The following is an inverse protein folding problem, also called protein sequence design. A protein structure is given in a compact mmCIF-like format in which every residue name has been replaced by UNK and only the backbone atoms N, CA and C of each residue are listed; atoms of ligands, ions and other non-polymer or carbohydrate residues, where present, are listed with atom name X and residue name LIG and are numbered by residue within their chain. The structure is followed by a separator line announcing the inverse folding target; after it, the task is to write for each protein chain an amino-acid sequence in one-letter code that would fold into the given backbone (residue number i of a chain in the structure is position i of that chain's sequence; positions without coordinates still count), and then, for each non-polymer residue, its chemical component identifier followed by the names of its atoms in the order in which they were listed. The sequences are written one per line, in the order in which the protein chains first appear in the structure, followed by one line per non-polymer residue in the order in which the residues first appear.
data_IF_887717317448
#
_entry.id   IF_887717317448
#
_cell.length_a   1.000
_cell.length_b   1.000
_cell.length_c   1.000
_cell.angle_alpha   90.00
_cell.angle_beta   90.00
_cell.angle_gamma   90.00
#
_symmetry.space_group_name_H-M   'P 1'
#
loop_
_entity.id
_entity.type
_entity.pdbx_description
1 polymer ?
#
# COMPACT_ATOMS: atom_id res chain seq x y z
N UNK A 1 -4.12 18.41 10.42
CA UNK A 1 -3.65 19.55 11.25
C UNK A 1 -2.01 18.79 11.13
N UNK A 2 -1.82 18.04 10.94
CA UNK A 2 0.31 18.00 10.61
C UNK A 2 0.41 17.38 12.18
N UNK A 3 -0.18 16.74 12.95
CA UNK A 3 -0.03 16.22 14.44
C UNK A 3 -0.11 17.37 15.01
N UNK A 4 -0.20 18.43 14.85
CA UNK A 4 -0.63 19.52 16.03
C UNK A 4 -1.39 19.40 17.20
N UNK A 5 -2.64 18.93 16.95
CA UNK A 5 -3.36 18.69 17.78
C UNK A 5 -2.96 17.16 19.31
N UNK A 6 -1.86 16.86 18.09
CA UNK A 6 -1.53 15.68 19.15
C UNK A 6 0.13 15.87 20.01
N UNK A 7 0.70 16.68 19.40
CA UNK A 7 2.19 17.28 19.95
C UNK A 7 2.02 18.58 20.66
N UNK A 8 3.29 18.50 21.68
CA UNK A 8 2.91 19.45 22.29
C UNK A 8 3.93 20.50 21.43
N UNK A 9 4.45 22.05 21.88
CA UNK A 9 4.51 22.69 20.89
C UNK A 9 6.54 22.48 20.53
N UNK A 10 7.09 22.27 21.18
CA UNK A 10 8.33 22.07 21.23
C UNK A 10 9.00 20.93 20.35
N UNK A 11 7.81 20.07 20.61
CA UNK A 11 8.13 19.20 19.57
C UNK A 11 7.68 19.31 17.95
N UNK A 12 6.89 19.96 18.00
CA UNK A 12 6.13 19.95 16.35
C UNK A 12 6.91 21.39 15.63
N UNK A 13 7.57 21.71 16.26
CA UNK A 13 8.95 23.06 15.31
C UNK A 13 9.83 21.92 14.77
N UNK A 14 10.58 21.16 15.18
CA UNK A 14 11.17 20.07 15.22
C UNK A 14 10.82 19.36 14.26
N UNK A 15 9.59 18.50 13.84
CA UNK A 15 8.76 17.49 13.52
C UNK A 15 8.49 18.61 11.89
N UNK A 16 8.00 19.98 12.01
CA UNK A 16 7.78 20.49 10.98
C UNK A 16 9.28 20.91 10.05
N UNK A 17 10.17 21.30 10.30
CA UNK A 17 11.33 21.42 10.05
C UNK A 17 11.49 20.43 9.58
N UNK A 18 11.72 18.83 9.82
CA UNK A 18 12.02 17.98 8.89
C UNK A 18 10.90 17.66 7.78
N UNK A 19 9.59 17.66 7.77
CA UNK A 19 8.88 17.62 7.38
C UNK A 19 8.07 18.49 6.13
N UNK A 20 8.25 19.34 6.30
CA UNK A 20 8.61 20.62 5.37
C UNK A 20 9.83 20.42 4.87
N UNK A 21 10.76 19.48 4.55
CA UNK A 21 11.59 19.58 3.72
C UNK A 21 11.27 17.98 2.94
N UNK A 22 10.45 17.22 3.44
CA UNK A 22 10.01 16.06 2.57
C UNK A 22 8.98 16.05 1.49
N UNK A 23 8.60 14.98 0.74
CA UNK A 23 7.86 14.69 -0.19
C UNK A 23 6.49 14.89 0.47
N UNK A 24 5.13 15.22 -0.39
CA UNK A 24 3.92 15.57 -0.09
C UNK A 24 3.57 14.16 0.30
N UNK A 25 3.66 13.20 0.33
CA UNK A 25 3.19 11.94 0.96
C UNK A 25 3.92 11.29 1.90
N UNK A 26 5.18 11.56 2.50
CA UNK A 26 6.00 11.66 3.86
C UNK A 26 4.58 11.43 5.11
N UNK A 27 3.94 12.60 4.89
CA UNK A 27 3.36 12.76 6.34
C UNK A 27 2.37 11.75 6.46
N UNK A 28 1.81 10.75 5.40
CA UNK A 28 1.47 9.45 5.79
C UNK A 28 2.05 8.32 6.36
N UNK A 29 3.49 8.42 5.72
CA UNK A 29 4.17 7.21 6.61
C UNK A 29 4.64 7.62 7.43
N UNK A 30 4.91 9.04 8.04
CA UNK A 30 5.27 9.24 9.56
C UNK A 30 3.61 8.59 10.74
N UNK A 31 2.81 9.07 9.83
CA UNK A 31 1.51 8.15 10.56
C UNK A 31 1.58 6.98 10.59
N UNK A 32 1.95 6.47 9.79
CA UNK A 32 2.08 4.78 9.91
C UNK A 32 2.99 4.37 10.24
N UNK A 33 4.65 5.04 10.56
CA UNK A 33 5.54 4.68 11.59
C UNK A 33 5.20 4.42 13.12
N UNK A 34 4.21 5.77 13.52
CA UNK A 34 3.79 6.33 14.50
C UNK A 34 2.91 4.84 14.91
N UNK A 35 2.06 4.89 14.52
CA UNK A 35 0.88 3.45 14.49
C UNK A 35 1.84 2.14 14.66
N UNK A 36 2.79 1.89 13.97
CA UNK A 36 3.81 0.47 13.95
C UNK A 36 4.82 0.41 15.29
N UNK A 37 5.07 1.80 15.73
CA UNK A 37 5.69 1.82 16.87
C UNK A 37 5.13 1.95 18.11
N UNK A 38 3.49 1.50 18.35
CA UNK A 38 2.43 1.65 19.10
C UNK A 38 1.95 0.88 18.88
N UNK A 39 2.40 -0.66 17.94
CA UNK A 39 1.63 -1.44 17.29
C UNK A 39 1.12 -2.57 18.43
N UNK A 40 2.03 -2.95 19.15
CA UNK A 40 1.96 -3.66 20.29
C UNK A 40 0.89 -2.88 21.56
N UNK A 41 1.34 -1.93 21.97
CA UNK A 41 0.10 -1.24 22.96
C UNK A 41 -1.34 -1.24 22.36
N UNK A 42 -1.28 -1.01 20.88
CA UNK A 42 -3.06 -0.50 20.30
C UNK A 42 -3.85 -2.30 20.30
N UNK A 43 -2.83 -3.13 20.11
CA UNK A 43 -3.06 -4.60 19.85
C UNK A 43 -3.52 -5.05 21.16
N UNK A 44 -3.26 -4.50 22.45
CA UNK A 44 -4.08 -4.81 23.73
C UNK A 44 -4.55 -4.29 24.08
N UNK A 45 -5.36 -3.08 23.84
CA UNK A 45 -6.22 -1.90 24.04
C UNK A 45 -7.50 -2.45 23.30
N UNK A 46 -8.39 -2.23 23.91
CA UNK A 46 -10.49 -1.69 23.20
C UNK A 46 -10.38 -0.51 22.59
N UNK A 47 -11.12 0.07 21.80
CA UNK A 47 -11.16 0.53 20.83
C UNK A 47 -11.55 2.06 21.85
N UNK A 48 -12.39 1.96 23.07
CA UNK A 48 -12.19 2.96 23.59
C UNK A 48 -11.17 3.84 24.76
N UNK A 49 -10.33 3.01 24.90
CA UNK A 49 -8.84 2.96 25.74
C UNK A 49 -8.16 3.39 24.51
N UNK A 50 -8.18 2.88 23.34
CA UNK A 50 -7.29 3.70 22.26
C UNK A 50 -7.36 5.33 21.88
N UNK A 51 -8.97 5.49 21.99
CA UNK A 51 -9.22 7.02 21.47
C UNK A 51 -8.69 7.44 22.65
N UNK A 52 -8.53 7.52 23.95
CA UNK A 52 -8.42 7.80 24.75
C UNK A 52 -6.77 8.47 25.24
N UNK A 53 -5.98 6.84 24.70
CA UNK A 53 -4.47 6.56 24.39
C UNK A 53 -3.94 7.92 23.31
N UNK A 54 -4.65 7.87 22.26
CA UNK A 54 -4.01 9.30 21.48
C UNK A 54 -4.11 10.57 21.82
N UNK A 55 -5.59 10.97 22.29
CA UNK A 55 -5.98 11.86 23.32
C UNK A 55 -4.86 12.70 23.84
N UNK A 56 -4.34 11.38 24.79
CA UNK A 56 -3.08 12.51 25.61
C UNK A 56 -1.77 11.87 25.27
N UNK A 57 -1.57 11.41 23.79
CA UNK A 57 -0.22 11.03 23.45
C UNK A 57 1.09 10.59 23.84
N UNK A 58 1.24 9.47 24.12
CA UNK A 58 2.42 8.72 24.66
C UNK A 58 3.69 9.07 24.15
N UNK A 59 4.67 9.31 25.07
CA UNK A 59 5.76 9.84 24.76
C UNK A 59 6.47 8.78 23.97
N UNK A 60 6.43 9.59 22.36
CA UNK A 60 6.88 8.78 21.18
C UNK A 60 8.35 8.75 20.88
N UNK A 61 9.22 8.11 20.30
CA UNK A 61 10.66 8.36 20.12
C UNK A 61 10.77 8.62 18.58
N UNK A 62 10.29 9.96 18.50
CA UNK A 62 10.41 10.74 17.16
C UNK A 62 11.09 10.48 15.71
N UNK A 63 12.50 10.24 16.39
CA UNK A 63 13.96 10.12 15.54
C UNK A 63 13.72 8.75 14.93
N UNK A 64 13.60 7.40 15.74
CA UNK A 64 12.90 6.44 15.61
C UNK A 64 11.75 5.97 14.37
N UNK A 65 10.68 6.85 14.48
CA UNK A 65 9.96 7.10 14.08
C UNK A 65 10.12 7.98 12.46
N UNK A 66 10.51 9.03 12.46
CA UNK A 66 11.19 9.61 11.08
C UNK A 66 12.46 8.43 10.33
N UNK A 67 12.95 7.53 10.68
CA UNK A 67 13.69 6.62 10.69
C UNK A 67 13.12 5.48 9.50
N UNK A 68 11.98 5.22 10.14
CA UNK A 68 11.05 3.82 9.64
C UNK A 68 10.09 4.76 8.97
N UNK A 69 10.27 6.07 9.01
CA UNK A 69 9.08 6.77 7.83
C UNK A 69 9.65 6.97 6.39
N UNK A 70 10.53 7.47 6.80
CA UNK A 70 11.48 7.27 5.44
C UNK A 70 12.07 6.07 4.62
N UNK A 71 12.20 4.82 5.45
CA UNK A 71 12.49 3.79 4.93
C UNK A 71 11.36 3.20 4.39
N UNK A 72 10.05 3.43 4.87
CA UNK A 72 8.65 3.10 4.39
C UNK A 72 7.94 3.71 2.93
N UNK A 73 8.81 4.80 3.38
CA UNK A 73 8.32 6.02 2.00
C UNK A 73 9.37 5.61 0.93
N UNK A 74 10.76 5.09 0.55
CA UNK A 74 11.51 4.73 -0.21
C UNK A 74 11.23 3.15 -0.66
N UNK A 75 10.66 2.23 0.42
CA UNK A 75 10.43 0.93 -0.17
C UNK A 75 9.14 1.05 -0.48
N UNK A 76 8.65 1.91 -1.07
CA UNK A 76 7.48 1.77 -1.72
C UNK A 76 7.35 2.55 -3.49
N UNK A 77 6.67 2.04 -4.09
CA UNK A 77 6.64 2.56 -5.68
C UNK A 77 6.05 3.63 -5.31
N UNK A 78 6.75 4.32 -6.39
CA UNK A 78 6.47 5.98 -6.74
C UNK A 78 5.07 6.36 -7.19
N UNK A 79 4.72 5.29 -7.80
CA UNK A 79 3.01 5.30 -8.25
C UNK A 79 2.07 5.18 -7.37
N UNK A 80 2.11 4.82 -6.11
CA UNK A 80 1.32 4.77 -5.34
C UNK A 80 1.36 5.96 -4.17
N UNK A 81 2.80 6.35 -4.83
CA UNK A 81 2.49 7.90 -3.50
C UNK A 81 2.06 8.86 -3.88
N UNK A 82 1.95 8.80 -5.94
CA UNK A 82 1.40 10.10 -6.41
C UNK A 82 -0.18 9.39 -6.98
N UNK A 83 -0.62 10.26 -7.11
CA UNK A 83 -2.59 10.01 -7.96
C UNK A 83 -2.52 10.01 -9.40
N UNK A 84 -1.53 9.00 -9.40
CA UNK A 84 -0.96 8.44 -11.20
C UNK A 84 -2.73 7.89 -11.72
N UNK A 85 -3.00 7.00 -11.15
CA UNK A 85 -4.21 6.25 -11.30
C UNK A 85 -6.05 7.12 -11.43
N UNK A 86 -5.80 8.43 -10.81
CA UNK A 86 -6.61 8.93 -10.83
C UNK A 86 -7.09 10.01 -11.86
N UNK A 87 -8.66 9.53 -12.48
CA UNK A 87 -8.81 10.96 -13.03
C UNK A 87 -10.18 11.81 -12.26
N UNK A 88 -10.79 13.01 -12.41
CA UNK A 88 -11.29 13.29 -11.76
C UNK A 88 -12.83 12.87 -12.03
N UNK A 89 -13.94 13.24 -12.05
CA UNK A 89 -15.23 12.74 -12.31
C UNK A 89 -15.79 11.76 -13.97
N UNK A 90 -14.87 12.40 -14.73
CA UNK A 90 -15.09 11.93 -16.07
C UNK A 90 -14.00 10.32 -16.47
N UNK A 91 -14.32 9.52 -17.00
CA UNK A 91 -13.74 8.33 -16.86
C UNK A 91 -12.46 8.54 -18.32
N UNK A 92 -11.06 8.44 -18.05
CA UNK A 92 -10.35 8.77 -18.86
C UNK A 92 -10.16 7.82 -20.31
N UNK A 93 -10.30 8.61 -21.38
CA UNK A 93 -9.46 8.14 -22.37
C UNK A 93 -8.33 6.82 -21.81
N UNK A 94 -8.12 5.67 -22.31
CA UNK A 94 -6.82 5.56 -22.49
C UNK A 94 -6.26 5.45 -23.20
N UNK A 95 -5.17 5.35 -23.09
CA UNK A 95 -3.96 5.71 -24.29
C UNK A 95 -3.45 4.60 -25.15
N UNK A 96 -4.09 4.84 -26.16
CA UNK A 96 -3.83 3.73 -27.72
C UNK A 96 -2.33 3.17 -27.24
N UNK A 97 -0.99 3.98 -27.00
CA UNK A 97 0.23 3.53 -26.68
C UNK A 97 -0.05 2.62 -25.28
N UNK A 98 -0.52 2.90 -24.54
CA UNK A 98 -0.62 2.36 -22.78
C UNK A 98 -1.80 1.80 -22.25
N UNK A 99 -2.17 0.78 -23.26
CA UNK A 99 -3.83 0.32 -22.50
C UNK A 99 -3.79 -0.01 -21.44
N UNK A 100 -2.28 -0.53 -20.53
CA UNK A 100 -2.48 -0.73 -19.31
C UNK A 100 -2.77 -0.38 -18.06
N UNK A 101 -2.10 1.08 -18.38
CA UNK A 101 -1.93 1.94 -17.87
C UNK A 101 -3.44 2.95 -17.84
N UNK A 102 -4.69 2.18 -17.26
CA UNK A 102 -5.95 2.89 -17.51
C UNK A 102 -6.18 3.53 -16.07
N UNK A 103 -6.72 5.04 -16.18
CA UNK A 103 -6.99 5.62 -15.25
C UNK A 103 -7.96 4.85 -14.76
N UNK A 104 -8.83 5.30 -12.79
CA UNK A 104 -9.68 4.88 -12.52
C UNK A 104 -10.62 6.27 -11.84
N UNK A 105 -11.66 6.49 -11.97
CA UNK A 105 -12.71 7.16 -11.36
C UNK A 105 -12.86 7.13 -9.48
N UNK A 106 -12.68 8.28 -8.98
CA UNK A 106 -12.77 8.37 -7.55
C UNK A 106 -13.30 7.14 -6.87
N UNK A 107 -14.89 6.38 -7.49
CA UNK A 107 -16.00 5.48 -7.39
C UNK A 107 -15.19 4.06 -7.28
N UNK A 108 -14.26 3.82 -8.28
CA UNK A 108 -13.56 2.52 -8.93
C UNK A 108 -12.52 2.47 -7.57
N UNK A 109 -11.81 3.50 -7.37
CA UNK A 109 -10.63 3.64 -6.46
C UNK A 109 -11.29 3.06 -5.08
N UNK A 110 -12.17 3.38 -4.67
CA UNK A 110 -12.87 3.20 -3.55
C UNK A 110 -13.11 1.70 -2.88
N UNK A 111 -13.15 0.85 -4.07
CA UNK A 111 -13.58 -0.62 -4.29
C UNK A 111 -12.54 -1.31 -4.23
N UNK A 112 -11.52 -0.72 -4.79
CA UNK A 112 -10.34 -1.34 -4.96
C UNK A 112 -9.31 -1.71 -3.77
N UNK A 113 -8.80 -3.17 -3.24
CA UNK A 113 -8.67 -3.39 -2.44
C UNK A 113 -6.85 -3.40 -1.90
N UNK A 114 -5.68 -2.66 -2.92
CA UNK A 114 -4.77 -2.95 -3.25
C UNK A 114 -4.61 -1.36 -4.26
N UNK A 115 -3.61 -0.49 -4.16
CA UNK A 115 -3.28 0.48 -5.14
C UNK A 115 -2.62 -0.43 -6.05
N UNK A 116 -2.68 0.37 -7.46
CA UNK A 116 -2.24 -0.06 -8.34
C UNK A 116 -0.98 0.75 -8.48
N UNK A 117 -0.04 -0.36 -9.11
CA UNK A 117 1.40 0.20 -9.50
C UNK A 117 1.36 0.24 -10.84
N UNK A 118 2.21 1.41 -11.41
CA UNK A 118 3.24 1.61 -12.78
C UNK A 118 4.16 0.28 -12.97
N UNK A 119 4.08 0.23 -14.69
CA UNK A 119 4.96 -0.61 -14.86
C UNK A 119 6.37 -0.72 -14.48
N UNK A 120 6.96 0.85 -14.60
CA UNK A 120 8.07 0.83 -14.44
C UNK A 120 8.71 1.01 -13.24
N UNK A 121 7.47 1.10 -11.93
CA UNK A 121 7.54 0.71 -10.57
C UNK A 121 8.13 -0.97 -10.75
N UNK A 122 7.43 -1.69 -11.37
CA UNK A 122 7.64 -3.27 -10.69
C UNK A 122 8.63 -3.64 -11.50
N UNK A 123 9.39 -2.59 -12.30
CA UNK A 123 10.88 -3.02 -12.91
C UNK A 123 12.32 -2.40 -11.90
N UNK A 124 11.76 -1.26 -11.42
CA UNK A 124 12.66 -0.59 -10.97
C UNK A 124 12.78 -1.32 -9.27
N UNK A 125 11.89 -2.08 -8.66
CA UNK A 125 11.53 -2.70 -7.59
C UNK A 125 12.13 -4.07 -7.64
N UNK A 126 12.35 -4.51 -8.81
CA UNK A 126 12.74 -5.83 -9.37
C UNK A 126 14.12 -6.77 -8.72
N UNK A 127 14.52 -7.36 -7.94
CA UNK A 127 13.86 -8.47 -7.05
C UNK A 127 13.08 -8.48 -6.09
N UNK A 128 12.47 -7.25 -5.39
CA UNK A 128 12.14 -7.23 -4.32
C UNK A 128 10.29 -7.68 -4.17
N UNK A 129 9.86 -7.00 -5.14
CA UNK A 129 8.33 -7.53 -5.55
C UNK A 129 8.48 -9.22 -6.57
N UNK A 130 7.38 -9.53 -5.87
CA UNK A 130 6.74 -11.11 -6.16
C UNK A 130 6.07 -10.10 -7.33
N UNK A 131 5.67 -10.72 -8.61
CA UNK A 131 4.88 -11.01 -9.68
C UNK A 131 3.63 -12.23 -9.67
N UNK A 132 2.71 -11.98 -9.76
CA UNK A 132 1.34 -12.85 -9.66
C UNK A 132 0.39 -13.41 -10.78
N UNK A 133 0.63 -14.15 -11.69
CA UNK A 133 -0.53 -13.66 -12.75
C UNK A 133 -1.64 -14.39 -12.34
N UNK A 134 -2.68 -13.96 -12.54
CA UNK A 134 -4.32 -14.53 -11.83
C UNK A 134 -5.22 -14.98 -12.81
N UNK A 135 -4.35 -14.15 -14.00
CA UNK A 135 -5.14 -14.47 -15.67
C UNK A 135 -4.97 -15.67 -15.80
N UNK A 136 -6.09 -16.69 -16.34
CA UNK A 136 -6.39 -17.63 -17.31
C UNK A 136 -5.01 -18.33 -17.83
N UNK A 137 -4.89 -19.53 -17.30
CA UNK A 137 -2.98 -20.21 -17.93
C UNK A 137 -3.29 -20.08 -19.47
N UNK A 138 -3.99 -19.91 -20.66
CA UNK A 138 -4.32 -20.08 -21.83
C UNK A 138 -3.63 -18.75 -21.56
N UNK A 139 -4.34 -17.28 -21.12
CA UNK A 139 -3.82 -15.86 -21.29
C UNK A 139 -2.48 -15.91 -21.27
N UNK A 140 -2.13 -16.68 -20.09
CA UNK A 140 -0.38 -16.58 -19.06
C UNK A 140 0.32 -17.03 -20.39
N UNK A 141 0.42 -17.99 -20.63
CA UNK A 141 0.58 -19.12 -22.35
C UNK A 141 1.32 -17.97 -23.28
N UNK A 142 0.22 -17.13 -23.36
CA UNK A 142 -0.19 -16.38 -24.49
C UNK A 142 0.87 -15.49 -24.73
N UNK A 143 1.50 -14.61 -23.70
CA UNK A 143 2.02 -13.41 -22.61
C UNK A 143 1.67 -13.32 -21.24
N UNK A 144 3.03 -13.46 -20.66
CA UNK A 144 3.37 -13.26 -19.69
C UNK A 144 4.05 -12.42 -19.02
N UNK A 145 4.07 -11.45 -18.12
CA UNK A 145 5.46 -10.86 -17.71
C UNK A 145 6.64 -11.70 -17.52
N UNK A 146 8.06 -11.53 -17.69
CA UNK A 146 9.02 -12.16 -17.76
C UNK A 146 9.43 -12.47 -15.97
N UNK A 147 9.27 -13.24 -15.88
CA UNK A 147 9.16 -13.89 -14.20
C UNK A 147 7.98 -13.69 -13.08
N UNK A 148 7.15 -13.30 -13.67
CA UNK A 148 5.70 -13.96 -12.85
C UNK A 148 5.14 -15.25 -12.73
N UNK A 149 4.94 -15.76 -11.79
CA UNK A 149 4.04 -16.72 -11.69
C UNK A 149 2.13 -17.09 -11.50
N UNK A 150 2.32 -18.12 -12.70
CA UNK A 150 0.90 -17.98 -12.63
C UNK A 150 0.18 -18.90 -11.64
N UNK A 151 -1.14 -17.84 -11.13
CA UNK A 151 -2.08 -18.63 -9.89
C UNK A 151 -3.04 -18.67 -9.93
N UNK A 152 -3.31 -20.76 -10.08
CA UNK A 152 -4.66 -21.23 -10.02
C UNK A 152 -5.75 -20.61 -8.83
N UNK A 153 -6.09 -19.37 -8.54
CA UNK A 153 -7.04 -19.01 -7.83
C UNK A 153 -8.00 -20.20 -7.03
N UNK A 154 -8.51 -21.22 -7.58
CA UNK A 154 -8.75 -22.36 -7.59
C UNK A 154 -7.99 -23.29 -6.25
N UNK A 155 -7.53 -23.84 -7.25
CA UNK A 155 -6.33 -24.41 -6.46
C UNK A 155 -5.33 -24.07 -5.43
N UNK A 156 -5.31 -22.94 -5.55
CA UNK A 156 -4.10 -21.81 -4.86
C UNK A 156 -4.67 -22.08 -3.30
N UNK A 157 -3.76 -22.46 -1.93
CA UNK A 157 -3.82 -22.24 -0.88
C UNK A 157 -3.55 -21.27 -0.07
N UNK A 158 -3.37 -21.24 1.08
CA UNK A 158 -2.37 -20.07 1.97
C UNK A 158 -1.28 -20.52 1.87
N UNK A 159 -0.68 -21.68 1.96
CA UNK A 159 0.13 -22.34 2.26
C UNK A 159 1.47 -22.05 1.51
N UNK A 160 1.02 -21.89 -0.37
CA UNK A 160 1.19 -22.05 -1.00
C UNK A 160 1.94 -20.20 -1.52
N UNK A 161 1.43 -19.50 -0.83
CA UNK A 161 1.50 -17.69 -0.53
C UNK A 161 3.03 -17.78 1.05
N UNK A 162 2.58 -18.49 1.43
CA UNK A 162 3.63 -18.08 2.79
C UNK A 162 5.00 -17.94 2.46
N UNK A 163 5.60 -18.61 1.13
CA UNK A 163 7.04 -18.36 0.36
C UNK A 163 7.34 -17.17 -0.28
N UNK A 164 5.95 -16.15 0.01
CA UNK A 164 6.68 -14.90 -0.53
C UNK A 164 6.03 -14.01 0.87
N UNK A 165 5.85 -14.24 1.86
CA UNK A 165 5.83 -13.73 3.23
C UNK A 165 7.04 -12.80 3.36
N UNK A 166 6.61 -11.59 3.65
CA UNK A 166 7.52 -10.26 3.69
C UNK A 166 8.11 -9.72 2.31
N UNK A 167 7.54 -10.25 1.04
CA UNK A 167 7.81 -9.66 0.07
C UNK A 167 6.67 -8.71 -0.65
N UNK A 168 7.24 -7.76 -1.46
CA UNK A 168 6.08 -6.76 -2.43
C UNK A 168 5.43 -8.09 -3.02
N UNK A 169 3.90 -7.85 -2.47
CA UNK A 169 3.10 -9.00 -4.39
C UNK A 169 2.74 -7.99 -4.95
N UNK A 170 2.76 -7.85 -6.07
CA UNK A 170 2.07 -7.45 -7.06
C UNK A 170 1.15 -8.41 -7.95
N UNK A 171 -0.08 -7.81 -8.09
CA UNK A 171 -1.02 -9.12 -8.83
C UNK A 171 -1.11 -8.56 -10.23
N UNK A 172 -1.01 -9.34 -11.56
CA UNK A 172 -1.46 -8.83 -12.82
C UNK A 172 -2.68 -9.96 -12.78
N UNK A 173 -3.38 -9.10 -12.96
CA UNK A 173 -5.08 -9.34 -13.22
C UNK A 173 -5.96 -9.09 -14.33
N UNK A 174 -7.14 -9.70 -14.97
CA UNK A 174 -7.61 -8.76 -16.09
C UNK A 174 -8.62 -7.91 -15.59
N UNK A 175 -8.75 -6.92 -16.28
CA UNK A 175 -9.37 -5.73 -15.81
C UNK A 175 -10.66 -5.56 -14.86
N UNK A 176 -10.13 -4.56 -13.63
CA UNK A 176 -11.07 -4.33 -13.03
C UNK A 176 -11.99 -5.05 -12.39
N UNK A 177 -12.14 -6.17 -12.24
CA UNK A 177 -13.13 -7.21 -12.01
C UNK A 177 -13.03 -8.43 -10.46
N UNK A 178 -11.45 -8.64 -11.14
CA UNK A 178 -10.58 -9.50 -10.32
C UNK A 178 -10.36 -9.29 -8.78
N UNK A 179 -9.47 -7.84 -8.74
CA UNK A 179 -9.24 -7.61 -7.27
C UNK A 179 -9.87 -7.86 -5.94
N UNK A 180 -11.12 -7.77 -6.32
CA UNK A 180 -12.36 -8.20 -5.30
C UNK A 180 -12.27 -9.66 -5.11
N UNK A 181 -12.03 -10.83 -5.79
CA UNK A 181 -11.88 -11.81 -5.45
C UNK A 181 -10.54 -12.54 -4.96
N UNK A 182 -9.42 -10.96 -4.98
CA UNK A 182 -7.94 -11.35 -3.83
C UNK A 182 -8.80 -10.86 -2.45
N UNK A 183 -10.17 -11.19 -2.25
CA UNK A 183 -9.95 -11.34 -0.92
C UNK A 183 -10.00 -12.92 -0.60
N UNK A 184 -8.38 -12.59 -0.24
CA UNK A 184 -7.72 -14.28 0.00
C UNK A 184 -8.68 -14.33 1.60
N UNK A 185 -9.13 -15.69 1.89
CA UNK A 185 -9.45 -16.28 2.83
C UNK A 185 -8.85 -16.10 4.19
N UNK A 186 -9.16 -15.29 4.61
CA UNK A 186 -8.36 -14.72 6.19
C UNK A 186 -10.27 -15.04 6.66
N UNK A 187 -10.43 -16.25 6.38
CA UNK A 187 -11.40 -16.73 7.64
C UNK A 187 -11.93 -17.73 7.97
N UNK A 188 -11.15 -18.58 8.16
CA UNK A 188 -10.91 -20.03 8.33
C UNK A 188 -9.94 -20.10 9.38
N UNK A 189 -9.85 -20.63 10.60
CA UNK A 189 -11.14 -21.45 11.40
C UNK A 189 -10.15 -20.58 12.95
N UNK A 190 -10.45 -21.06 14.06
CA UNK A 190 -12.48 -21.24 14.53
C UNK A 190 -12.45 -19.90 15.37
#
# INVERSE_FOLDING_TARGET
TLFTHILHMDKIYRLWDRLLMEQTSFPLFLAVAIMKTLRDQLLAMDFNSCILFFSNMPNLPMDRCFVLGTQLHESTPLSILIRKFIVGSEPAIPDPKMPWERQLTLEQMRVELAPRIAFDDIRNFTPSIVCLDIRPPEEFAMKNYPGSTNLNLKETTFKDLQSYHGKHISIIGDRGDNAAKVRVIINDKP
#
